data_IF_103503326966
#
_entry.id   IF_103503326966
#
_cell.length_a   1.000
_cell.length_b   1.000
_cell.length_c   1.000
_cell.angle_alpha   90.00
_cell.angle_beta   90.00
_cell.angle_gamma   90.00
#
_symmetry.space_group_name_H-M   'P 1'
#
loop_
_entity.id
_entity.type
_entity.pdbx_description
1 polymer ?
#
# COMPACT_ATOMS: atom_id res chain seq x y z
N UNK A 1 -20.23 -19.20 3.72
CA UNK A 1 -19.51 -19.81 2.61
C UNK A 1 -19.03 -18.64 2.16
N UNK A 2 -16.74 -18.88 2.06
CA UNK A 2 -15.98 -17.72 1.72
C UNK A 2 -16.33 -18.29 0.03
N UNK A 3 -16.17 -16.88 -0.87
CA UNK A 3 -16.26 -16.58 -2.14
C UNK A 3 -14.47 -16.69 -2.32
N UNK A 4 -13.97 -17.72 -3.19
CA UNK A 4 -13.02 -17.41 -4.20
C UNK A 4 -13.35 -16.56 -5.08
N UNK A 5 -12.87 -15.52 -5.36
CA UNK A 5 -12.75 -14.60 -6.00
C UNK A 5 -12.02 -14.84 -7.20
N UNK A 6 -12.54 -15.43 -8.27
CA UNK A 6 -12.20 -15.54 -9.75
C UNK A 6 -11.49 -14.36 -10.28
N UNK A 7 -10.23 -14.05 -10.57
CA UNK A 7 -9.93 -12.75 -11.59
C UNK A 7 -10.88 -12.70 -13.09
N UNK A 8 -11.84 -11.77 -13.37
CA UNK A 8 -12.38 -11.57 -14.15
C UNK A 8 -11.84 -11.25 -15.27
N UNK A 9 -11.44 -11.54 -16.67
CA UNK A 9 -11.41 -10.74 -17.64
C UNK A 9 -12.22 -9.38 -17.80
N UNK A 10 -11.49 -8.23 -17.42
CA UNK A 10 -12.11 -7.09 -17.96
C UNK A 10 -11.61 -6.60 -19.54
N UNK A 11 -11.61 -4.94 -19.65
CA UNK A 11 -11.32 -4.48 -20.94
C UNK A 11 -9.83 -3.91 -20.74
N UNK A 12 -8.79 -5.35 -20.82
CA UNK A 12 -7.43 -5.03 -20.68
C UNK A 12 -6.91 -3.96 -21.39
N UNK A 13 -6.08 -3.51 -20.62
CA UNK A 13 -5.25 -2.22 -21.62
C UNK A 13 -4.13 -2.72 -21.90
N UNK A 14 -3.09 -3.21 -22.94
CA UNK A 14 -2.14 -3.71 -23.09
C UNK A 14 -1.14 -2.12 -22.99
N UNK A 15 -0.39 -1.91 -22.71
CA UNK A 15 0.83 -1.16 -22.65
C UNK A 15 2.53 -2.12 -23.48
N UNK A 16 2.51 -1.34 -24.06
CA UNK A 16 3.39 -1.92 -24.93
C UNK A 16 4.70 -0.97 -24.65
N UNK A 17 5.51 -1.86 -23.73
CA UNK A 17 6.89 -1.43 -23.64
C UNK A 17 7.68 -1.00 -24.61
N UNK A 18 7.60 0.08 -25.70
CA UNK A 18 8.55 0.74 -26.94
C UNK A 18 10.06 -0.72 -26.69
N UNK A 19 10.44 -0.60 -27.92
CA UNK A 19 12.13 -0.82 -28.14
C UNK A 19 12.49 0.23 -27.08
N UNK A 20 13.35 -0.29 -26.06
CA UNK A 20 14.00 0.19 -25.00
C UNK A 20 14.91 1.05 -25.74
N UNK A 21 15.49 2.07 -26.23
CA UNK A 21 16.71 2.93 -26.52
C UNK A 21 17.78 1.95 -26.02
N UNK A 22 18.48 2.36 -27.02
CA UNK A 22 19.95 1.60 -26.25
C UNK A 22 20.44 2.60 -24.88
N UNK A 23 19.92 3.38 -24.56
CA UNK A 23 20.47 4.54 -23.82
C UNK A 23 19.74 4.28 -22.36
N UNK A 24 18.77 3.50 -22.48
CA UNK A 24 17.80 3.12 -21.12
C UNK A 24 17.60 4.24 -19.84
N UNK A 25 16.99 5.32 -20.80
CA UNK A 25 16.15 5.97 -19.96
C UNK A 25 15.22 7.16 -20.88
N UNK A 26 14.23 7.32 -20.10
CA UNK A 26 13.31 8.51 -20.61
C UNK A 26 13.06 10.00 -19.92
N UNK A 27 12.99 10.64 -20.92
CA UNK A 27 12.77 12.28 -20.76
C UNK A 27 11.54 12.16 -19.84
N UNK A 28 11.30 13.06 -18.41
CA UNK A 28 10.27 13.60 -17.83
C UNK A 28 8.74 13.62 -18.38
N UNK A 29 9.76 14.73 -19.32
CA UNK A 29 8.53 15.36 -20.12
C UNK A 29 7.82 14.96 -21.43
N UNK A 30 8.82 13.56 -21.49
CA UNK A 30 7.61 12.22 -22.26
C UNK A 30 6.43 12.07 -21.36
N UNK A 31 6.33 11.25 -20.36
CA UNK A 31 5.51 10.51 -19.43
C UNK A 31 5.07 12.01 -18.85
N UNK A 32 5.24 13.21 -18.46
CA UNK A 32 4.67 13.64 -17.61
C UNK A 32 4.23 15.50 -18.38
N UNK A 33 2.91 16.15 -18.42
CA UNK A 33 2.66 17.03 -18.63
C UNK A 33 3.53 18.25 -17.72
N UNK A 34 3.45 17.95 -16.34
CA UNK A 34 4.48 18.82 -15.68
C UNK A 34 4.23 18.03 -14.40
N UNK A 35 5.91 18.54 -13.96
CA UNK A 35 6.45 18.17 -13.04
C UNK A 35 6.88 19.40 -12.31
N UNK A 36 6.79 18.85 -10.89
CA UNK A 36 6.90 20.16 -9.47
C UNK A 36 7.79 19.79 -8.67
N UNK A 37 8.75 20.22 -8.66
CA UNK A 37 9.94 19.48 -7.19
C UNK A 37 9.31 20.80 -6.04
N UNK A 38 9.03 20.04 -5.08
CA UNK A 38 8.51 20.29 -3.55
C UNK A 38 9.82 19.95 -2.68
N UNK A 39 10.06 21.24 -2.14
CA UNK A 39 10.84 20.71 -1.15
C UNK A 39 10.66 20.61 0.55
N UNK A 40 10.70 19.77 0.96
CA UNK A 40 10.27 19.63 2.42
C UNK A 40 11.22 20.69 2.99
N UNK A 41 10.67 21.07 4.02
CA UNK A 41 11.03 21.83 4.95
C UNK A 41 11.93 20.77 6.08
N UNK A 42 13.24 21.06 6.36
CA UNK A 42 14.13 20.46 6.71
C UNK A 42 14.75 21.22 8.32
N UNK A 43 14.10 20.81 9.61
CA UNK A 43 14.44 20.45 10.43
C UNK A 43 14.44 19.77 11.65
N UNK A 44 15.28 19.41 12.90
CA UNK A 44 15.37 18.28 13.92
C UNK A 44 13.82 17.34 13.43
N UNK A 45 12.87 18.05 13.60
CA UNK A 45 11.28 17.28 13.94
C UNK A 45 11.01 17.01 12.86
N UNK A 46 11.01 17.78 11.35
CA UNK A 46 11.09 17.56 10.08
C UNK A 46 11.28 16.40 8.99
N UNK A 47 12.60 16.04 9.95
CA UNK A 47 13.80 15.15 8.74
C UNK A 47 13.45 13.89 8.32
N UNK A 48 13.09 14.13 7.21
CA UNK A 48 12.70 12.60 6.22
C UNK A 48 13.53 11.94 5.38
N UNK A 49 14.41 11.02 6.12
CA UNK A 49 15.55 10.29 5.89
C UNK A 49 15.39 9.36 4.11
N UNK A 50 14.09 9.04 3.78
CA UNK A 50 13.82 8.01 3.36
C UNK A 50 12.09 8.22 2.95
N UNK A 51 11.94 8.41 1.77
CA UNK A 51 10.15 9.14 1.31
C UNK A 51 9.61 7.32 0.91
N UNK A 52 9.15 6.72 1.77
CA UNK A 52 8.60 5.05 1.10
C UNK A 52 6.85 5.27 0.67
N UNK A 53 6.24 6.32 0.81
CA UNK A 53 5.33 6.24 0.73
C UNK A 53 4.70 7.64 0.81
N UNK A 54 4.16 8.78 -0.25
CA UNK A 54 3.02 9.88 -0.08
C UNK A 54 2.09 9.83 -0.56
N UNK A 55 0.97 10.40 0.35
CA UNK A 55 -0.64 10.60 0.19
C UNK A 55 -0.84 11.86 0.09
N UNK A 56 -1.73 12.51 -0.35
CA UNK A 56 -1.98 13.70 -0.70
C UNK A 56 -3.35 13.94 -0.81
N UNK A 57 -3.78 14.51 0.47
CA UNK A 57 -5.39 15.03 0.58
C UNK A 57 -5.24 16.29 1.42
N UNK A 58 -6.35 17.01 0.51
CA UNK A 58 -6.92 18.03 1.52
C UNK A 58 -5.95 19.10 1.10
N UNK A 59 -4.65 18.85 0.37
CA UNK A 59 -3.72 19.83 0.24
C UNK A 59 -2.51 20.27 1.11
N UNK A 60 -2.58 18.82 1.24
CA UNK A 60 -1.60 18.05 2.20
C UNK A 60 -0.85 16.91 1.82
N UNK A 61 0.57 16.69 2.13
CA UNK A 61 1.11 15.61 2.14
C UNK A 61 1.88 14.79 3.03
N UNK A 62 1.09 13.79 3.00
CA UNK A 62 1.80 12.55 3.60
C UNK A 62 2.72 11.95 3.49
N UNK A 63 4.10 11.83 4.31
CA UNK A 63 5.32 11.34 3.95
C UNK A 63 5.31 10.13 4.91
N UNK A 64 5.71 9.12 4.60
CA UNK A 64 6.06 8.12 5.13
C UNK A 64 7.37 7.57 4.99
N UNK A 65 8.26 7.62 6.67
CA UNK A 65 9.25 7.22 6.18
C UNK A 65 9.69 5.68 7.29
N UNK A 66 10.04 4.62 6.76
CA UNK A 66 9.72 3.44 7.32
C UNK A 66 11.45 3.37 8.21
N UNK A 67 12.05 3.85 7.97
CA UNK A 67 13.41 2.98 8.08
C UNK A 67 14.24 4.04 8.71
N UNK A 68 14.55 5.38 8.99
CA UNK A 68 15.01 6.49 9.39
C UNK A 68 14.33 7.15 10.74
N UNK A 69 13.12 7.48 10.26
CA UNK A 69 12.75 8.88 11.22
C UNK A 69 11.11 7.31 11.53
N UNK A 70 11.16 6.45 11.30
CA UNK A 70 10.01 5.68 11.41
C UNK A 70 8.69 6.44 11.89
N UNK A 71 8.02 7.24 11.01
CA UNK A 71 6.75 8.18 11.47
C UNK A 71 6.30 8.64 9.70
N UNK A 72 5.28 8.54 9.96
CA UNK A 72 4.58 9.63 9.24
C UNK A 72 4.36 11.32 9.25
N UNK A 73 4.95 12.13 8.13
CA UNK A 73 4.91 13.71 8.73
C UNK A 73 3.88 14.07 7.58
N UNK A 74 3.60 14.94 8.52
CA UNK A 74 2.42 16.09 7.57
C UNK A 74 3.36 17.28 6.74
N UNK A 75 2.93 17.90 5.48
CA UNK A 75 2.96 19.05 4.92
C UNK A 75 2.15 19.72 4.44
N UNK A 76 2.50 20.80 4.05
CA UNK A 76 1.33 21.16 3.00
C UNK A 76 1.95 21.27 1.75
N UNK A 77 1.53 21.55 0.55
CA UNK A 77 1.94 21.26 -1.29
C UNK A 77 2.98 22.26 -1.36
N UNK A 78 3.10 23.07 -0.31
CA UNK A 78 5.15 23.96 -0.53
C UNK A 78 5.92 23.38 0.04
N UNK A 79 5.57 22.17 0.60
CA UNK A 79 6.61 21.77 1.98
C UNK A 79 6.57 21.94 3.01
N UNK A 80 5.71 22.57 3.72
CA UNK A 80 6.31 23.69 4.94
C UNK A 80 5.56 22.55 6.48
N UNK A 81 6.27 21.92 6.88
CA UNK A 81 5.89 20.80 7.87
C UNK A 81 4.93 21.63 9.29
N UNK A 82 4.10 20.47 8.87
CA UNK A 82 2.97 20.82 9.48
C UNK A 82 2.86 20.08 11.25
N UNK A 83 3.08 18.83 11.07
CA UNK A 83 2.89 17.65 12.92
C UNK A 83 3.92 16.48 11.97
N UNK A 84 3.63 15.33 13.25
CA UNK A 84 4.29 14.09 12.81
C UNK A 84 2.82 13.75 13.11
N UNK A 85 2.10 12.12 12.03
CA UNK A 85 1.27 11.70 12.90
C UNK A 85 1.54 10.04 13.36
N UNK A 86 1.16 9.99 14.56
CA UNK A 86 1.60 8.86 15.72
C UNK A 86 2.61 9.25 16.28
N UNK A 87 3.39 8.53 17.23
CA UNK A 87 4.27 8.64 18.28
C UNK A 87 5.19 7.05 17.95
N UNK A 88 6.32 6.93 17.55
CA UNK A 88 7.14 5.81 17.93
C UNK A 88 7.30 5.74 19.60
N UNK A 89 7.77 4.65 19.45
CA UNK A 89 8.58 4.19 20.94
C UNK A 89 7.66 3.02 21.26
N UNK A 90 7.85 2.49 22.78
CA UNK A 90 7.39 1.21 23.44
C UNK A 90 6.00 1.73 24.20
N UNK A 91 5.15 3.07 24.62
CA UNK A 91 4.06 2.82 25.51
C UNK A 91 2.85 2.58 24.54
N UNK A 92 1.86 2.06 25.47
CA UNK A 92 0.47 1.79 24.74
C UNK A 92 0.19 1.88 23.68
N UNK A 93 0.08 3.20 23.60
CA UNK A 93 -0.63 4.04 22.47
C UNK A 93 0.22 4.56 21.26
N UNK A 94 1.60 3.79 21.45
CA UNK A 94 3.00 4.03 20.74
C UNK A 94 3.18 2.95 19.66
N UNK A 95 3.44 3.24 18.47
CA UNK A 95 3.75 2.60 17.46
C UNK A 95 5.37 2.06 18.12
N UNK A 96 5.47 0.39 17.31
CA UNK A 96 6.80 0.24 17.50
C UNK A 96 7.49 0.02 16.08
N UNK A 97 6.43 -0.05 15.40
CA UNK A 97 6.98 0.05 13.62
C UNK A 97 5.94 0.72 12.99
N UNK A 98 6.35 1.36 12.11
CA UNK A 98 5.32 2.24 10.77
C UNK A 98 5.64 1.75 9.56
N UNK A 99 4.77 0.36 9.86
CA UNK A 99 4.96 -0.46 8.40
C UNK A 99 4.36 0.16 7.06
N UNK A 100 3.37 0.67 7.38
CA UNK A 100 2.48 1.30 5.95
C UNK A 100 1.55 2.00 6.60
N UNK A 101 0.80 3.38 5.34
CA UNK A 101 -0.73 4.26 5.74
C UNK A 101 -1.07 4.07 5.29
N UNK A 102 -2.44 4.41 5.17
CA UNK A 102 -3.61 4.65 4.47
C UNK A 102 -4.22 5.89 5.00
N UNK A 103 -5.15 6.73 3.88
CA UNK A 103 -5.94 7.60 4.05
C UNK A 103 -7.69 7.29 4.03
N UNK A 104 -8.47 6.78 4.55
CA UNK A 104 -9.75 7.06 4.21
C UNK A 104 -10.64 7.46 4.94
N UNK A 105 -11.76 8.34 4.76
CA UNK A 105 -12.58 9.06 5.34
C UNK A 105 -12.16 10.16 6.76
N UNK A 106 -11.34 10.69 6.29
CA UNK A 106 -10.60 11.72 7.10
C UNK A 106 -9.92 11.43 7.99
N UNK A 107 -9.45 10.06 8.01
CA UNK A 107 -8.63 9.62 8.69
C UNK A 107 -7.78 9.02 8.45
N UNK A 108 -5.77 9.04 8.87
CA UNK A 108 -5.12 8.03 9.01
C UNK A 108 -4.63 7.08 9.72
N UNK A 109 -4.87 5.96 9.05
CA UNK A 109 -4.52 4.37 9.66
C UNK A 109 -2.77 3.97 9.29
N UNK A 110 -2.61 3.71 9.93
CA UNK A 110 -1.34 3.41 10.59
C UNK A 110 -1.13 2.00 11.40
N UNK A 111 -0.62 0.96 9.91
CA UNK A 111 0.03 -0.10 10.03
C UNK A 111 0.82 -0.46 10.93
N UNK A 112 0.64 -1.15 12.41
CA UNK A 112 2.13 -1.73 13.31
C UNK A 112 2.13 -3.15 13.11
N UNK A 113 2.90 -3.73 11.89
CA UNK A 113 3.01 -5.18 11.75
C UNK A 113 3.40 -5.94 12.59
N UNK A 114 5.01 -5.52 13.46
CA UNK A 114 5.14 -5.71 14.75
C UNK A 114 4.13 -5.86 15.81
N UNK A 115 3.30 -5.46 16.20
CA UNK A 115 2.32 -5.44 16.95
C UNK A 115 0.99 -6.25 16.33
N UNK A 116 0.85 -6.08 15.01
CA UNK A 116 -0.16 -6.66 14.41
C UNK A 116 -1.71 -5.37 15.35
N UNK A 117 -1.29 -4.76 14.58
CA UNK A 117 -2.02 -3.10 15.07
C UNK A 117 -2.09 -2.45 14.03
N UNK A 118 -3.58 -1.62 13.85
CA UNK A 118 -3.42 -0.40 13.31
C UNK A 118 -4.24 0.77 14.09
N UNK A 119 -3.64 1.61 14.40
CA UNK A 119 -3.33 3.11 15.04
C UNK A 119 -4.50 3.65 14.00
N UNK A 120 -5.41 4.56 14.71
CA UNK A 120 -6.51 5.66 13.59
C UNK A 120 -6.14 6.55 14.66
N UNK A 121 -5.84 7.89 13.56
CA UNK A 121 -6.06 8.89 13.80
C UNK A 121 -6.79 10.24 12.99
N UNK A 122 -7.10 11.08 13.56
CA UNK A 122 -7.95 12.26 12.34
C UNK A 122 -6.46 12.77 11.49
N UNK A 123 -6.94 13.43 10.63
CA UNK A 123 -5.88 14.32 9.61
C UNK A 123 -5.04 14.89 10.53
N UNK A 124 -5.05 15.66 11.40
CA UNK A 124 -3.96 16.56 12.18
C UNK A 124 -3.21 15.59 13.42
N UNK A 125 -3.39 14.36 13.07
CA UNK A 125 -2.81 13.60 14.53
C UNK A 125 -3.19 13.27 15.87
N UNK A 126 -4.55 13.59 15.96
CA UNK A 126 -5.11 12.98 17.15
C UNK A 126 -5.72 11.30 17.34
N UNK A 127 -4.75 10.76 18.09
CA UNK A 127 -5.55 9.46 18.16
C UNK A 127 -6.79 9.31 18.41
N UNK A 128 -7.82 8.52 17.73
CA UNK A 128 -8.76 8.51 18.11
C UNK A 128 -9.07 6.90 18.22
N UNK A 129 -8.56 5.47 17.99
CA UNK A 129 -8.56 4.34 18.21
C UNK A 129 -7.41 3.64 17.83
N UNK A 130 -7.34 2.40 18.32
CA UNK A 130 -6.14 1.05 18.39
C UNK A 130 -7.00 0.04 18.30
N UNK A 131 -6.40 -0.46 16.86
CA UNK A 131 -7.30 -1.92 16.76
C UNK A 131 -6.29 -3.36 16.14
N UNK A 132 -6.33 -4.07 17.31
CA UNK A 132 -5.75 -5.55 17.53
C UNK A 132 -6.36 -6.42 16.04
N UNK A 133 -4.96 -6.39 15.05
CA UNK A 133 -5.25 -7.64 13.80
C UNK A 133 -5.17 -8.92 14.47
N UNK A 134 -6.18 -10.26 13.88
CA UNK A 134 -6.27 -11.24 14.04
C UNK A 134 -4.82 -11.83 13.25
N UNK A 135 -4.28 -11.33 12.43
CA UNK A 135 -3.14 -11.98 11.29
C UNK A 135 -2.43 -10.60 10.71
N UNK A 136 -0.88 -10.97 10.61
CA UNK A 136 0.41 -10.11 9.91
C UNK A 136 -0.07 -10.01 8.45
N UNK A 137 -0.08 -8.49 8.31
CA UNK A 137 0.17 -7.68 7.25
C UNK A 137 1.19 -6.89 6.90
N UNK A 138 1.58 -6.45 5.50
CA UNK A 138 2.50 -5.15 5.53
C UNK A 138 1.85 -4.39 4.87
N UNK A 139 1.24 -3.94 4.39
CA UNK A 139 0.17 -3.24 3.47
C UNK A 139 -1.27 -3.23 3.74
N UNK A 140 -2.06 -2.26 3.88
CA UNK A 140 -3.46 -2.17 4.19
C UNK A 140 -3.94 -0.73 3.55
N UNK A 141 -5.39 -1.50 3.01
CA UNK A 141 -6.14 -0.18 2.36
C UNK A 141 -7.32 -0.34 3.08
N UNK A 142 -8.07 0.81 3.01
CA UNK A 142 -9.48 1.05 3.33
C UNK A 142 -10.32 1.73 2.54
N UNK A 143 -11.41 1.14 1.93
CA UNK A 143 -12.53 1.58 1.12
C UNK A 143 -13.51 2.28 2.28
N UNK A 144 -13.76 1.97 3.14
CA UNK A 144 -14.50 2.35 4.11
C UNK A 144 -14.37 1.74 5.45
N UNK A 145 -15.11 2.22 6.32
CA UNK A 145 -14.97 1.82 7.53
C UNK A 145 -15.43 0.45 7.53
N UNK A 146 -16.18 0.04 6.97
CA UNK A 146 -16.61 -1.70 7.15
C UNK A 146 -16.06 -2.34 6.17
N UNK A 147 -15.00 -1.77 5.33
CA UNK A 147 -14.29 -2.28 4.11
C UNK A 147 -12.77 -2.35 4.32
N UNK A 148 -12.27 -3.20 4.55
CA UNK A 148 -10.52 -3.51 4.28
C UNK A 148 -10.07 -4.43 3.40
N UNK A 149 -8.77 -4.15 2.91
CA UNK A 149 -7.87 -5.16 2.05
C UNK A 149 -6.47 -4.73 2.65
N UNK A 150 -6.19 -5.77 2.92
CA UNK A 150 -4.59 -6.49 3.47
C UNK A 150 -3.54 -6.88 2.84
N UNK A 151 -2.68 -7.15 2.58
CA UNK A 151 -1.56 -7.57 1.91
C UNK A 151 -0.50 -7.72 3.14
N UNK A 152 -0.04 -9.09 2.68
CA UNK A 152 0.49 -9.73 3.64
C UNK A 152 1.46 -11.00 3.40
N UNK A 153 2.51 -11.73 3.87
CA UNK A 153 3.20 -13.12 3.85
C UNK A 153 2.85 -14.16 4.54
N UNK A 154 2.39 -15.05 3.51
CA UNK A 154 2.11 -16.24 4.34
C UNK A 154 2.85 -17.07 5.43
N UNK A 155 4.23 -16.36 5.63
CA UNK A 155 5.26 -16.97 6.72
C UNK A 155 4.60 -16.43 7.80
N UNK A 156 3.81 -15.63 8.30
CA UNK A 156 3.32 -14.98 9.27
C UNK A 156 2.50 -15.84 10.18
N UNK A 157 1.41 -16.35 8.90
CA UNK A 157 0.18 -16.15 9.15
C UNK A 157 -0.52 -17.67 9.78
N UNK A 158 0.42 -18.68 9.99
CA UNK A 158 0.31 -19.77 10.27
C UNK A 158 -1.04 -20.04 10.77
N UNK A 159 -1.21 -19.92 12.32
CA UNK A 159 -2.15 -19.87 13.09
C UNK A 159 -3.82 -19.15 12.39
N UNK A 160 -3.49 -18.89 11.33
CA UNK A 160 -4.79 -17.98 10.34
C UNK A 160 -5.19 -18.46 9.02
N UNK A 161 -5.82 -19.83 9.11
CA UNK A 161 -5.76 -20.76 7.79
C UNK A 161 -6.12 -20.05 6.63
N UNK A 162 -7.63 -19.58 7.24
CA UNK A 162 -8.39 -19.02 6.29
C UNK A 162 -7.68 -18.22 4.72
N UNK A 163 -6.47 -17.26 5.36
CA UNK A 163 -5.64 -16.62 4.42
C UNK A 163 -4.62 -17.13 3.48
N UNK A 164 -3.95 -18.47 4.65
CA UNK A 164 -2.63 -18.98 4.40
C UNK A 164 -2.16 -19.13 2.98
N UNK A 165 -2.96 -18.89 1.80
CA UNK A 165 -2.53 -18.94 0.59
C UNK A 165 -2.92 -18.19 -0.52
N UNK A 166 -2.92 -16.83 0.19
CA UNK A 166 -3.53 -15.88 -0.40
C UNK A 166 -2.30 -14.41 -0.32
N UNK A 167 -1.86 -13.93 -1.22
CA UNK A 167 -1.44 -12.85 -0.91
C UNK A 167 -2.03 -11.26 -0.27
N UNK A 168 -3.53 -11.46 -0.75
CA UNK A 168 -4.53 -10.39 -0.44
C UNK A 168 -5.87 -10.80 0.37
N UNK A 169 -6.67 -10.52 0.67
CA UNK A 169 -7.67 -10.27 1.47
C UNK A 169 -8.62 -9.31 1.74
N UNK A 170 -9.50 -9.56 2.09
CA UNK A 170 -11.17 -8.35 2.18
C UNK A 170 -11.61 -8.29 3.76
N UNK A 171 -11.80 -7.94 4.21
CA UNK A 171 -12.42 -7.87 5.64
C UNK A 171 -13.53 -6.60 6.17
N UNK A 172 -14.53 -6.87 6.91
CA UNK A 172 -15.34 -5.94 7.68
C UNK A 172 -14.21 -5.17 8.41
N UNK A 173 -15.54 -4.56 9.26
CA UNK A 173 -14.92 -3.64 10.42
C UNK A 173 -14.17 -4.49 11.50
N UNK A 174 -14.54 -5.98 11.71
CA UNK A 174 -14.43 -6.93 12.38
C UNK A 174 -13.30 -7.58 12.37
N UNK A 175 -12.29 -7.40 10.80
CA UNK A 175 -11.46 -7.93 10.51
C UNK A 175 -11.52 -9.37 10.08
N UNK A 176 -12.69 -9.70 10.37
CA UNK A 176 -13.61 -11.31 9.69
C UNK A 176 -13.22 -10.83 8.13
N UNK A 177 -13.07 -12.09 7.70
CA UNK A 177 -12.50 -12.84 6.21
C UNK A 177 -13.69 -12.45 5.26
N UNK A 178 -13.88 -11.79 4.35
CA UNK A 178 -15.03 -11.57 3.47
C UNK A 178 -14.72 -12.57 2.20
N UNK A 179 -13.51 -11.76 1.74
CA UNK A 179 -13.12 -12.03 0.30
C UNK A 179 -11.69 -12.35 0.19
N UNK A 180 -10.91 -13.38 -0.30
CA UNK A 180 -9.59 -13.71 -0.91
C UNK A 180 -9.59 -13.77 -2.16
N UNK A 181 -8.16 -13.06 -2.10
CA UNK A 181 -7.94 -12.16 -3.22
C UNK A 181 -6.55 -12.60 -3.98
N UNK A 182 -6.04 -12.95 -5.02
CA UNK A 182 -4.43 -12.45 -5.58
C UNK A 182 -4.30 -14.22 -4.79
N UNK A 183 -4.62 -15.33 -5.19
CA UNK A 183 -3.94 -16.67 -4.38
C UNK A 183 -2.41 -16.99 -4.93
N UNK A 184 -2.07 -17.68 -4.06
CA UNK A 184 -0.33 -17.75 -4.22
C UNK A 184 -0.14 -19.39 -4.67
N UNK A 185 0.15 -19.76 -5.26
CA UNK A 185 0.88 -20.94 -5.90
C UNK A 185 2.26 -21.10 -4.73
N UNK A 186 2.91 -22.12 -4.53
CA UNK A 186 4.39 -22.41 -4.03
C UNK A 186 4.91 -21.42 -4.83
N UNK A 187 5.66 -20.62 -4.60
CA UNK A 187 6.81 -20.20 -5.33
C UNK A 187 8.04 -19.97 -4.73
N UNK A 188 9.10 -20.35 -5.49
CA UNK A 188 9.88 -21.58 -5.82
C UNK A 188 10.98 -20.30 -4.86
N UNK A 189 10.88 -18.79 -5.26
CA UNK A 189 11.35 -17.59 -4.37
C UNK A 189 10.64 -16.83 -3.43
N UNK A 190 10.35 -17.15 -1.81
CA UNK A 190 9.64 -16.65 -1.33
C UNK A 190 10.36 -15.58 -0.23
N UNK A 191 11.42 -15.28 -0.81
CA UNK A 191 12.51 -14.07 0.18
C UNK A 191 12.31 -12.51 -0.36
N UNK A 192 11.66 -12.23 -1.14
CA UNK A 192 11.77 -11.12 -2.13
C UNK A 192 10.75 -10.19 -0.90
N UNK A 193 10.97 -8.79 -0.28
CA UNK A 193 10.24 -8.12 0.39
C UNK A 193 9.83 -7.56 -0.83
N UNK A 194 8.41 -7.72 -1.02
CA UNK A 194 7.22 -6.83 -1.79
C UNK A 194 7.22 -5.34 -1.08
N UNK A 195 7.53 -4.10 -1.63
CA UNK A 195 7.51 -3.12 -1.37
C UNK A 195 6.67 -2.10 -2.56
N UNK A 196 5.83 -1.72 -1.89
CA UNK A 196 4.75 -0.86 -2.48
C UNK A 196 3.70 -1.62 -3.34
N UNK A 197 3.11 -2.85 -3.09
CA UNK A 197 2.62 -4.13 -3.99
C UNK A 197 1.08 -2.84 -4.65
N UNK A 198 0.45 -2.31 -2.78
CA UNK A 198 -0.90 -1.47 -3.26
C UNK A 198 -1.02 0.12 -3.82
N UNK A 199 -1.46 0.56 -4.89
CA UNK A 199 -1.63 1.35 -4.92
C UNK A 199 -3.02 1.91 -4.91
N UNK A 200 -3.59 3.07 -4.57
CA UNK A 200 -4.91 3.66 -4.66
C UNK A 200 -5.26 4.92 -5.52
N UNK A 201 -6.05 4.62 -6.69
CA UNK A 201 -6.41 6.20 -7.43
C UNK A 201 -8.33 5.77 -7.22
N UNK A 202 -8.55 7.06 -7.24
CA UNK A 202 -10.02 7.49 -7.33
C UNK A 202 -10.76 5.90 -5.81
N UNK A 203 -11.65 5.68 -6.59
CA UNK A 203 -12.55 4.65 -6.07
C UNK A 203 -11.39 2.87 -6.64
N UNK A 204 -10.77 2.89 -6.49
CA UNK A 204 -10.05 1.60 -7.25
C UNK A 204 -8.59 1.70 -6.24
N UNK A 205 -8.72 0.43 -6.15
CA UNK A 205 -7.23 -0.15 -5.56
C UNK A 205 -6.90 -1.09 -6.21
N UNK A 206 -5.02 -0.33 -6.42
CA UNK A 206 -4.12 -1.34 -7.66
C UNK A 206 -3.37 -2.53 -7.21
N UNK A 207 -3.00 -3.62 -7.74
CA UNK A 207 -2.70 -4.70 -6.90
C UNK A 207 -1.38 -5.33 -7.98
N UNK A 208 0.06 -4.85 -8.03
CA UNK A 208 1.22 -5.26 -8.73
C UNK A 208 1.76 -6.17 -7.90
N UNK A 209 1.69 -7.84 -8.23
CA UNK A 209 2.57 -8.44 -7.87
C UNK A 209 4.44 -8.04 -8.00
N UNK A 210 5.08 -8.29 -7.69
CA UNK A 210 6.94 -8.43 -7.81
C UNK A 210 6.79 -9.64 -9.27
N UNK A 211 7.12 -9.10 -10.11
CA UNK A 211 8.11 -9.75 -11.13
C UNK A 211 6.53 -10.38 -12.80
N UNK A 212 5.75 -9.09 -12.11
CA UNK A 212 4.43 -9.60 -12.70
C UNK A 212 4.34 -8.61 -14.10
N UNK A 213 3.94 -9.30 -15.27
CA UNK A 213 3.67 -7.70 -16.40
C UNK A 213 2.31 -7.45 -16.26
N UNK A 214 1.13 -7.85 -15.08
CA UNK A 214 -0.24 -7.76 -14.89
C UNK A 214 -0.20 -6.82 -13.44
N UNK A 215 -0.84 -5.99 -14.00
CA UNK A 215 -1.17 -4.80 -12.78
C UNK A 215 -2.86 -5.45 -12.56
N UNK A 216 -3.41 -5.64 -11.50
CA UNK A 216 -5.14 -5.70 -10.92
C UNK A 216 -5.60 -4.75 -10.46
N UNK A 217 -6.52 -4.26 -10.85
CA UNK A 217 -7.95 -3.66 -10.46
C UNK A 217 -8.63 -4.47 -8.75
N UNK A 218 -9.00 -3.88 -7.88
CA UNK A 218 -9.78 -4.44 -6.68
C UNK A 218 -10.88 -3.16 -6.79
N UNK A 219 -12.08 -3.81 -6.61
CA UNK A 219 -13.28 -3.06 -6.24
C UNK A 219 -13.56 -2.66 -5.13
N UNK A 220 -14.20 -1.72 -4.15
CA UNK A 220 -15.27 -2.39 -2.97
C UNK A 220 -16.05 -3.73 -2.50
N UNK A 221 -16.47 -3.97 -3.91
CA UNK A 221 -17.04 -5.29 -3.42
C UNK A 221 -16.10 -6.31 -3.31
N UNK A 222 -14.77 -6.63 -4.06
CA UNK A 222 -13.65 -7.20 -3.87
C UNK A 222 -13.54 -7.99 -5.57
N UNK A 223 -13.88 -7.66 -5.75
CA UNK A 223 -13.73 -7.98 -7.32
C UNK A 223 -12.82 -7.81 -7.82
N UNK A 224 -11.58 -8.20 -8.40
CA UNK A 224 -10.65 -8.60 -9.16
C UNK A 224 -10.66 -8.34 -10.40
N UNK A 225 -9.79 -7.73 -10.98
CA UNK A 225 -9.84 -7.98 -12.81
C UNK A 225 -8.24 -7.71 -12.83
N UNK A 226 -7.88 -8.07 -14.14
CA UNK A 226 -6.59 -7.38 -15.33
C UNK A 226 -7.10 -6.32 -15.84
N UNK A 227 -6.38 -5.13 -15.38
CA UNK A 227 -6.82 -3.99 -15.71
C UNK A 227 -5.80 -3.40 -16.62
N UNK A 228 -4.28 -3.63 -16.34
CA UNK A 228 -2.96 -3.60 -17.55
C UNK A 228 -2.21 -4.56 -17.33
N UNK A 229 -1.89 -4.51 -18.70
CA UNK A 229 -0.94 -5.84 -19.32
C UNK A 229 0.19 -5.02 -19.74
N UNK A 230 1.54 -5.09 -19.09
CA UNK A 230 2.49 -4.83 -19.81
C UNK A 230 3.63 -5.89 -20.81
N UNK A 231 3.24 -5.24 -22.00
CA UNK A 231 4.06 -6.27 -22.48
C UNK A 231 5.02 -5.91 -23.27
N UNK A 232 6.18 -6.71 -22.17
CA UNK A 232 7.72 -6.43 -22.94
C UNK A 232 8.65 -7.14 -23.76
N UNK A 233 7.44 -7.21 -24.67
CA UNK A 233 7.96 -7.33 -27.00
C UNK A 233 8.96 -9.32 -25.99
N UNK A 234 8.11 -9.84 -25.65
CA UNK A 234 8.38 -11.44 -25.29
C UNK A 234 9.48 -11.75 -24.56
N UNK A 235 10.23 -10.44 -23.65
CA UNK A 235 11.15 -10.67 -22.62
C UNK A 235 10.09 -10.58 -20.98
N UNK A 236 9.60 -11.66 -21.14
CA UNK A 236 9.27 -12.11 -19.96
C UNK A 236 9.67 -12.01 -18.45
N UNK A 237 9.39 -11.65 -17.76
CA UNK A 237 9.77 -11.62 -16.30
C UNK A 237 10.20 -13.11 -15.78
N UNK A 238 11.27 -13.29 -15.56
CA UNK A 238 11.20 -15.14 -15.30
C UNK A 238 10.62 -15.23 -14.24
N UNK A 239 9.59 -16.05 -14.51
CA UNK A 239 8.60 -16.69 -13.06
C UNK A 239 8.71 -17.48 -12.00
#
# INVERSE_FOLDING_TARGET
SFHEVAVSAGKNITIHAGEFNSEGYCLMHELFDTVIAVRLETTEESLVGVVDKVIVVDSCMYVLDKFKTKSVKRFTLEGKYLNVIGQYGEGPEMQREVTDFCISENEVLILDQFQSKIFIYTLDGILKDIRQLPFSCIQLHRFSTNNYVFFGINAFNYHFPEILNYSLWQTDSCFKVNNRLAYKEKEKYQNILERNSLASFSDTLYYKKTWSDTIFSISPEGEMKYEYIIDLNGKAVPQ
#
